data_IF_288637983146
#
_entry.id   IF_288637983146
#
_cell.length_a   1.000
_cell.length_b   1.000
_cell.length_c   1.000
_cell.angle_alpha   90.00
_cell.angle_beta   90.00
_cell.angle_gamma   90.00
#
_symmetry.space_group_name_H-M   'P 1'
#
loop_
_entity.id
_entity.type
_entity.pdbx_description
1 polymer ?
#
# COMPACT_ATOMS: atom_id res chain seq x y z
N UNK A 1 5.81 2.28 -4.07
CA UNK A 1 6.98 3.98 -3.84
C UNK A 1 6.47 4.42 -5.52
N UNK A 2 6.85 4.15 -6.12
CA UNK A 2 7.24 5.25 -7.34
C UNK A 2 5.92 5.83 -8.20
N UNK A 3 5.05 5.27 -8.06
CA UNK A 3 3.44 5.36 -7.98
C UNK A 3 2.87 6.67 -7.63
N UNK A 4 3.39 7.63 -7.88
CA UNK A 4 3.21 9.13 -7.19
C UNK A 4 2.11 9.68 -7.34
N UNK A 5 1.27 9.41 -8.18
CA UNK A 5 -0.38 9.70 -8.08
C UNK A 5 -0.95 9.14 -7.55
N UNK A 6 -0.71 8.12 -6.69
CA UNK A 6 -1.74 7.19 -5.98
C UNK A 6 -1.78 8.19 -4.59
N UNK A 7 -1.05 8.47 -3.86
CA UNK A 7 -1.15 8.99 -2.64
C UNK A 7 -1.23 10.83 -3.16
N UNK A 8 -1.31 11.16 -3.69
CA UNK A 8 -1.58 12.64 -4.60
C UNK A 8 -3.06 12.31 -5.05
N UNK A 9 -3.68 11.15 -5.40
CA UNK A 9 -5.40 10.71 -5.55
C UNK A 9 -6.09 11.05 -4.12
N UNK A 10 -5.14 10.43 -2.82
CA UNK A 10 -5.97 10.02 -1.86
C UNK A 10 -5.74 11.50 -1.24
N UNK A 11 -4.92 12.07 -1.04
CA UNK A 11 -4.67 13.34 -0.78
C UNK A 11 -6.24 13.95 -1.18
N UNK A 12 -6.30 14.28 -2.68
CA UNK A 12 -7.15 14.86 -3.21
C UNK A 12 -8.66 14.60 -2.35
N UNK A 13 -9.02 13.26 -2.42
CA UNK A 13 -10.02 12.30 -1.95
C UNK A 13 -10.29 12.93 -0.05
N UNK A 14 -9.24 12.68 0.38
CA UNK A 14 -9.26 13.51 1.68
C UNK A 14 -9.88 15.42 1.55
N UNK A 15 -8.84 15.74 0.97
CA UNK A 15 -9.23 17.33 0.73
C UNK A 15 -11.08 17.12 0.51
N UNK A 16 -11.33 16.88 -0.57
CA UNK A 16 -12.71 16.56 -1.21
C UNK A 16 -14.13 16.47 -0.05
N UNK A 17 -13.79 15.16 0.54
CA UNK A 17 -14.43 14.67 1.70
C UNK A 17 -14.21 15.64 3.03
N UNK A 18 -13.31 16.48 3.03
CA UNK A 18 -13.28 17.56 4.48
C UNK A 18 -13.78 18.78 4.02
N UNK A 19 -13.47 19.35 2.97
CA UNK A 19 -13.94 20.86 2.46
C UNK A 19 -14.85 21.11 1.97
N UNK A 20 -15.67 19.69 0.85
CA UNK A 20 -16.37 19.93 0.69
C UNK A 20 -17.75 18.75 1.12
N UNK A 21 -17.40 19.06 2.25
CA UNK A 21 -18.17 17.44 2.83
C UNK A 21 -19.64 17.89 2.62
N UNK A 22 -20.23 19.15 2.45
CA UNK A 22 -22.30 19.69 2.49
C UNK A 22 -22.66 19.19 1.08
N UNK A 23 -20.98 19.17 -0.16
CA UNK A 23 -21.72 18.59 -1.26
C UNK A 23 -21.78 17.20 -1.21
N UNK A 24 -21.01 16.05 -0.68
CA UNK A 24 -21.03 14.57 -0.68
C UNK A 24 -21.47 14.19 0.94
N UNK A 25 -22.72 14.43 1.36
CA UNK A 25 -23.28 14.71 2.39
C UNK A 25 -23.66 13.27 2.56
N UNK A 26 -24.23 12.64 1.36
CA UNK A 26 -24.85 10.94 1.21
C UNK A 26 -23.80 9.92 1.60
N UNK A 27 -22.17 10.43 0.95
CA UNK A 27 -21.49 9.99 1.32
C UNK A 27 -20.39 9.69 2.72
N UNK A 28 -20.74 10.46 3.32
CA UNK A 28 -20.40 11.02 4.53
C UNK A 28 -21.47 10.56 5.49
N UNK A 29 -22.58 10.62 5.35
CA UNK A 29 -23.75 10.03 6.47
C UNK A 29 -23.82 8.67 7.11
N UNK A 30 -23.49 7.98 5.85
CA UNK A 30 -23.48 6.20 6.41
C UNK A 30 -22.47 5.47 6.28
N UNK A 31 -20.94 6.29 5.85
CA UNK A 31 -20.48 5.71 5.72
C UNK A 31 -18.63 6.62 6.51
N UNK A 32 -17.92 5.44 7.04
CA UNK A 32 -16.31 5.73 7.42
C UNK A 32 -15.29 5.86 6.73
N UNK A 33 -14.80 6.48 6.24
CA UNK A 33 -13.95 6.37 5.32
C UNK A 33 -12.34 6.43 6.04
N UNK A 34 -11.64 5.33 5.93
CA UNK A 34 -10.13 4.90 6.52
C UNK A 34 -9.27 5.09 5.42
N UNK A 35 -8.70 6.44 5.28
CA UNK A 35 -7.65 6.29 4.18
C UNK A 35 -6.00 6.68 4.72
N UNK A 36 -5.49 5.55 3.88
CA UNK A 36 -3.69 5.68 4.32
C UNK A 36 -3.37 6.19 3.43
N UNK A 37 -2.61 7.35 2.77
CA UNK A 37 -1.95 7.92 1.84
C UNK A 37 -1.22 7.32 1.39
N UNK A 38 -0.03 6.91 1.73
CA UNK A 38 1.21 6.68 1.83
C UNK A 38 0.89 4.87 2.71
N UNK A 39 0.77 3.85 2.06
CA UNK A 39 1.22 2.44 2.98
C UNK A 39 2.89 1.94 2.68
N UNK A 40 3.83 2.64 1.79
CA UNK A 40 5.43 2.52 2.25
C UNK A 40 5.64 3.70 2.18
N UNK A 41 5.82 4.37 3.32
CA UNK A 41 6.13 5.36 3.38
C UNK A 41 8.06 5.32 3.08
N UNK A 42 9.15 4.26 3.59
CA UNK A 42 9.87 4.42 3.41
C UNK A 42 10.72 4.32 2.06
N UNK A 43 10.09 3.29 0.98
CA UNK A 43 10.11 3.18 -0.04
C UNK A 43 9.49 4.78 -1.13
N UNK A 44 8.92 5.39 -0.40
CA UNK A 44 8.13 6.74 -0.90
C UNK A 44 8.99 7.56 -0.71
N UNK A 45 9.70 7.79 0.20
CA UNK A 45 10.76 8.76 0.53
C UNK A 45 12.49 8.50 -0.35
N UNK A 46 12.36 7.05 -0.69
CA UNK A 46 13.60 6.70 -1.19
C UNK A 46 13.42 6.83 -2.50
N UNK A 47 12.04 6.66 -2.81
CA UNK A 47 11.75 7.35 -4.33
C UNK A 47 11.80 9.07 -4.98
N UNK A 48 11.96 9.75 -3.92
CA UNK A 48 12.06 11.07 -4.01
C UNK A 48 13.72 11.58 -3.52
N UNK A 49 14.53 10.23 -2.79
CA UNK A 49 16.04 10.87 -2.71
C UNK A 49 16.88 10.18 -3.31
N UNK A 50 16.74 8.95 -3.88
CA UNK A 50 17.83 8.17 -4.68
C UNK A 50 17.46 7.84 -5.86
N UNK A 51 16.10 6.80 -5.75
CA UNK A 51 16.08 6.43 -7.10
C UNK A 51 14.13 6.16 -7.07
N UNK A 52 14.31 7.25 -8.64
CA UNK A 52 12.28 7.47 -8.70
C UNK A 52 11.98 6.46 -8.84
N UNK A 53 12.54 5.54 -9.59
CA UNK A 53 11.24 4.06 -9.86
C UNK A 53 11.60 3.19 -8.83
N UNK A 54 11.53 3.43 -8.13
CA UNK A 54 12.45 2.80 -6.54
C UNK A 54 10.39 1.85 -6.14
N UNK A 55 10.18 0.69 -6.04
CA UNK A 55 9.11 -0.09 -6.12
C UNK A 55 8.41 -0.79 -4.36
N UNK A 56 9.88 -0.95 -4.13
CA UNK A 56 9.63 -2.24 -3.03
C UNK A 56 9.24 -1.52 -1.51
N UNK A 57 9.37 -2.04 0.14
CA UNK A 57 9.57 -1.59 0.75
C UNK A 57 11.35 -1.55 1.24
N UNK A 58 11.65 -0.98 2.02
CA UNK A 58 13.05 -0.33 2.36
C UNK A 58 14.16 -1.53 3.30
N UNK A 59 13.28 -2.63 3.82
CA UNK A 59 13.92 -3.61 4.39
C UNK A 59 15.51 -4.75 3.62
N UNK A 60 16.05 -4.54 4.08
CA UNK A 60 17.62 -5.45 4.07
C UNK A 60 16.82 -7.02 3.52
N UNK A 61 16.75 -6.89 2.29
CA UNK A 61 16.53 -8.29 1.86
C UNK A 61 17.92 -9.56 1.47
N UNK A 62 18.76 -9.16 1.54
CA UNK A 62 20.33 -10.13 1.08
C UNK A 62 21.37 -9.14 1.23
N UNK A 63 22.40 -9.58 0.48
CA UNK A 63 23.38 -9.22 0.20
C UNK A 63 22.82 -8.17 -1.30
N UNK A 64 23.70 -6.71 -0.58
CA UNK A 64 22.66 -5.68 -1.42
C UNK A 64 21.70 -5.70 -2.23
N UNK A 65 20.16 -6.59 -1.83
CA UNK A 65 19.20 -5.81 -2.20
C UNK A 65 18.45 -5.84 -0.77
N UNK A 66 17.24 -5.54 -1.17
CA UNK A 66 16.63 -4.21 -0.99
C UNK A 66 15.20 -4.12 -1.11
N UNK A 67 13.76 -4.42 -0.01
CA UNK A 67 12.88 -4.04 0.10
C UNK A 67 11.64 -5.51 -0.76
N UNK A 68 11.04 -5.54 0.18
CA UNK A 68 9.56 -6.57 -0.73
C UNK A 68 8.60 -6.16 -1.51
N UNK A 69 8.32 -6.47 -2.24
CA UNK A 69 6.98 -6.29 -2.77
C UNK A 69 6.05 -6.34 -2.49
N UNK A 70 5.53 -5.11 -1.69
CA UNK A 70 3.87 -5.21 -0.76
C UNK A 70 3.37 -5.68 -1.47
N UNK A 71 2.81 -5.55 -2.26
CA UNK A 71 1.34 -6.10 -3.36
C UNK A 71 1.95 -7.83 -3.67
N UNK A 72 2.89 -8.00 -2.96
CA UNK A 72 3.05 -10.03 -3.05
C UNK A 72 3.31 -10.34 -1.51
N UNK A 73 2.98 -9.52 -0.45
CA UNK A 73 3.05 -10.54 0.52
C UNK A 73 1.81 -10.37 1.61
N UNK A 74 1.28 -10.32 0.66
CA UNK A 74 -0.23 -10.77 1.26
C UNK A 74 -0.50 -12.41 1.50
N UNK A 75 -1.03 -12.51 2.22
CA UNK A 75 -1.66 -14.01 2.60
C UNK A 75 -2.57 -14.81 1.76
N UNK A 76 -2.80 -13.89 0.36
CA UNK A 76 -3.78 -14.84 -0.51
C UNK A 76 -3.21 -15.55 -1.53
N UNK A 77 -3.14 -16.62 -1.52
CA UNK A 77 -2.46 -17.41 -2.67
C UNK A 77 -0.48 -16.69 -2.52
N UNK A 78 -0.68 -17.17 -1.36
CA UNK A 78 0.84 -16.19 -1.23
C UNK A 78 1.80 -16.83 -2.29
N UNK A 79 2.86 -16.07 -2.85
CA UNK A 79 4.30 -17.16 -3.90
C UNK A 79 3.80 -18.25 -4.26
N UNK A 80 2.05 -18.44 -5.05
CA UNK A 80 2.07 -19.32 -5.99
C UNK A 80 2.23 -19.13 -7.30
N UNK A 81 1.54 -17.53 -7.61
CA UNK A 81 1.98 -17.34 -8.73
C UNK A 81 2.58 -15.82 -9.14
N UNK A 82 2.81 -15.37 -9.83
CA UNK A 82 3.53 -14.34 -10.50
C UNK A 82 3.98 -13.08 -9.64
N UNK A 83 4.80 -14.04 -8.67
CA UNK A 83 5.77 -13.83 -7.54
C UNK A 83 7.27 -14.03 -7.81
N UNK A 84 8.52 -13.68 -6.97
CA UNK A 84 9.89 -14.11 -7.14
C UNK A 84 10.41 -14.64 -5.34
N UNK A 85 11.09 -15.69 -5.27
CA UNK A 85 11.92 -16.10 -4.35
C UNK A 85 13.15 -15.47 -4.15
N UNK A 86 13.68 -14.53 -5.43
CA UNK A 86 14.68 -13.28 -5.53
C UNK A 86 14.97 -12.54 -4.77
N UNK A 87 15.72 -12.19 -3.81
CA UNK A 87 15.82 -11.17 -3.15
C UNK A 87 15.52 -9.42 -4.11
N UNK A 88 16.08 -10.01 -4.81
CA UNK A 88 16.92 -8.79 -5.61
C UNK A 88 16.07 -8.33 -6.87
N UNK A 89 14.42 -9.00 -7.29
CA UNK A 89 13.51 -9.31 -7.97
C UNK A 89 12.62 -7.91 -7.32
N UNK A 90 11.99 -7.09 -8.49
CA UNK A 90 11.11 -6.41 -7.87
C UNK A 90 9.85 -6.63 -7.35
N UNK A 91 9.43 -7.86 -7.65
CA UNK A 91 8.18 -8.99 -7.40
C UNK A 91 8.61 -9.96 -6.31
N UNK A 92 9.48 -9.61 -5.56
CA UNK A 92 10.24 -10.49 -4.46
C UNK A 92 9.12 -10.18 -3.21
N UNK A 93 8.24 -11.44 -3.27
CA UNK A 93 7.68 -11.61 -2.61
C UNK A 93 7.61 -11.50 -0.56
N UNK A 94 8.82 -11.95 -0.33
CA UNK A 94 9.61 -11.67 0.81
C UNK A 94 9.51 -13.32 1.84
N UNK A 95 10.47 -13.36 2.86
CA UNK A 95 10.37 -14.58 3.82
C UNK A 95 9.00 -15.58 3.93
N UNK A 96 8.19 -14.43 4.23
CA UNK A 96 6.85 -15.28 4.41
C UNK A 96 5.51 -14.07 4.29
N UNK A 97 4.51 -14.46 4.02
CA UNK A 97 3.02 -13.98 4.12
C UNK A 97 3.53 -12.73 5.08
N UNK A 98 2.64 -11.38 4.82
CA UNK A 98 3.20 -10.44 6.07
C UNK A 98 4.60 -10.05 6.59
N UNK A 99 5.58 -10.71 5.84
CA UNK A 99 6.77 -10.19 6.49
C UNK A 99 6.94 -8.89 6.65
N UNK A 100 6.60 -7.87 6.02
CA UNK A 100 6.63 -6.48 6.07
C UNK A 100 5.73 -5.88 7.02
N UNK A 101 6.23 -4.85 8.12
CA UNK A 101 5.61 -4.31 9.22
C UNK A 101 4.27 -3.23 8.37
N UNK A 102 4.92 -2.84 7.27
CA UNK A 102 3.55 -1.89 6.32
C UNK A 102 2.32 -2.72 5.65
N UNK A 103 2.74 -4.25 5.50
CA UNK A 103 1.65 -5.34 4.85
C UNK A 103 0.77 -5.84 6.61
N UNK A 104 1.39 -5.60 7.51
CA UNK A 104 0.90 -5.96 8.66
C UNK A 104 -0.29 -4.78 9.60
N UNK A 105 0.36 -3.64 9.28
CA UNK A 105 -0.16 -2.88 9.66
C UNK A 105 -1.83 -2.70 8.69
N UNK A 106 -1.92 -2.64 7.68
CA UNK A 106 -3.35 -2.90 6.65
C UNK A 106 -3.96 -3.93 7.17
N UNK A 107 -3.39 -5.33 7.19
CA UNK A 107 -3.67 -6.39 7.62
C UNK A 107 -5.00 -6.37 8.99
N UNK A 108 -4.26 -5.69 10.17
CA UNK A 108 -4.41 -5.68 11.42
C UNK A 108 -5.48 -4.40 11.85
N UNK A 109 -5.77 -3.43 10.71
CA UNK A 109 -6.92 -2.45 10.62
C UNK A 109 -8.17 -3.48 10.05
N UNK A 110 -7.62 -4.13 9.21
CA UNK A 110 -8.64 -4.84 8.12
C UNK A 110 -9.60 -5.61 8.98
N UNK A 111 -8.43 -6.52 9.81
CA UNK A 111 -9.59 -7.32 10.68
C UNK A 111 -10.07 -6.83 11.78
N UNK A 112 -9.21 -5.80 12.48
CA UNK A 112 -10.19 -4.65 13.00
C UNK A 112 -11.33 -4.23 12.75
N UNK A 113 -11.58 -4.24 11.40
CA UNK A 113 -12.56 -3.78 10.64
C UNK A 113 -13.68 -5.07 10.17
N UNK A 114 -13.16 -6.09 10.57
CA UNK A 114 -13.57 -6.95 9.63
C UNK A 114 -15.38 -7.02 10.48
N UNK A 115 -15.98 -7.38 9.54
CA UNK A 115 -17.68 -7.01 9.51
C UNK A 115 -18.31 -5.65 9.53
N UNK A 116 -17.93 -4.63 9.02
CA UNK A 116 -18.04 -3.55 9.15
C UNK A 116 -16.99 -2.86 7.78
N UNK A 117 -16.24 -3.37 7.37
CA UNK A 117 -15.53 -2.74 6.33
C UNK A 117 -16.73 -3.22 4.99
N UNK A 118 -17.31 -1.96 4.15
CA UNK A 118 -17.50 -2.12 2.89
C UNK A 118 -17.44 -2.76 1.63
N UNK A 119 -15.62 -1.68 1.43
CA UNK A 119 -15.60 -2.13 0.37
C UNK A 119 -14.23 -1.80 0.91
N UNK A 120 -12.54 -2.46 -0.32
CA UNK A 120 -11.43 -2.11 0.24
C UNK A 120 -11.19 -1.28 -1.22
N UNK A 121 -10.49 -0.57 -1.41
CA UNK A 121 -9.51 0.24 -2.91
C UNK A 121 -8.21 0.30 -2.63
N UNK A 122 -7.33 -0.15 -3.16
CA UNK A 122 -6.21 0.19 -3.28
C UNK A 122 -5.90 0.92 -4.85
N UNK A 123 -4.99 1.99 -4.44
CA UNK A 123 -4.86 2.56 -5.74
C UNK A 123 -3.48 2.45 -5.66
N UNK A 124 -3.02 2.79 -7.26
CA UNK A 124 -1.88 2.29 -8.30
C UNK A 124 -2.02 2.52 -9.61
N UNK A 125 -0.79 3.00 -9.73
CA UNK A 125 -0.32 3.40 -11.57
C UNK A 125 0.71 2.60 -12.26
N UNK A 126 0.75 2.39 -13.14
CA UNK A 126 -0.48 2.95 -14.49
C UNK A 126 -0.47 1.68 -15.14
N UNK A 127 -1.84 1.92 -15.81
CA UNK A 127 -2.52 0.94 -16.59
C UNK A 127 -3.95 1.55 -17.17
#
# INVERSE_FOLDING_TARGET
AREWAAPATAMYLISELVENGAQHKDLLAGLTWVIVPIVNPDGYEYSHERERLWRKTRRPAGRNCFGIDGNRNYDFHWAEVGASDAPCAETYHGEKSFSEPETRAIRDELLRLKGRCKFYLSLHTYG
#
